data_IF_079213905787
#
_entry.id   IF_079213905787
#
_cell.length_a   1.000
_cell.length_b   1.000
_cell.length_c   1.000
_cell.angle_alpha   90.00
_cell.angle_beta   90.00
_cell.angle_gamma   90.00
#
_symmetry.space_group_name_H-M   'P 1'
#
loop_
_entity.id
_entity.type
_entity.pdbx_description
1 polymer ?
#
# COMPACT_ATOMS: atom_id res chain seq x y z
N UNK A 1 10.82 22.91 42.92
CA UNK A 1 10.13 23.05 41.83
C UNK A 1 10.65 22.81 40.56
N UNK A 2 11.81 22.32 40.54
CA UNK A 2 12.77 21.68 39.32
C UNK A 2 12.22 20.61 38.61
N UNK A 3 11.99 19.90 39.81
CA UNK A 3 11.32 18.45 39.34
C UNK A 3 9.77 18.18 38.76
N UNK A 4 9.33 19.19 38.82
CA UNK A 4 8.10 18.91 37.70
C UNK A 4 8.17 19.84 36.81
N UNK A 5 9.18 20.90 36.29
CA UNK A 5 9.63 20.93 35.11
C UNK A 5 10.41 19.84 34.15
N UNK A 6 11.34 19.68 34.95
CA UNK A 6 11.96 18.56 34.05
C UNK A 6 11.33 17.25 33.80
N UNK A 7 10.07 16.75 34.67
CA UNK A 7 9.21 15.92 33.90
C UNK A 7 8.01 16.19 33.20
N UNK A 8 7.84 17.43 33.06
CA UNK A 8 7.26 17.97 31.98
C UNK A 8 7.77 18.46 30.16
N UNK A 9 9.40 18.63 30.13
CA UNK A 9 9.97 18.83 29.24
C UNK A 9 10.47 16.98 29.00
N UNK A 10 10.59 16.25 29.61
CA UNK A 10 10.48 14.97 29.56
C UNK A 10 9.52 14.36 28.50
N UNK A 11 8.44 14.81 28.76
CA UNK A 11 6.95 14.10 28.31
C UNK A 11 7.11 14.93 26.87
N UNK A 12 7.44 16.36 26.82
CA UNK A 12 7.17 17.10 25.23
C UNK A 12 8.36 16.13 24.64
N UNK A 13 10.12 15.60 24.96
CA UNK A 13 10.49 15.12 23.94
C UNK A 13 9.89 13.83 23.51
N UNK A 14 9.25 12.84 24.98
CA UNK A 14 9.19 11.54 24.39
C UNK A 14 7.82 12.29 23.34
N UNK A 15 7.03 12.79 23.54
CA UNK A 15 5.33 12.74 22.51
C UNK A 15 6.14 13.80 21.39
N UNK A 16 7.34 14.54 21.21
CA UNK A 16 7.79 14.84 19.33
C UNK A 16 8.45 13.75 19.03
N UNK A 17 9.28 13.08 20.12
CA UNK A 17 10.16 11.73 19.67
C UNK A 17 9.18 10.75 19.35
N UNK A 18 7.85 10.06 19.58
CA UNK A 18 7.04 9.13 19.09
C UNK A 18 6.14 10.17 18.29
N UNK A 19 5.93 11.11 18.01
CA UNK A 19 5.45 11.71 16.39
C UNK A 19 6.51 11.83 15.50
N UNK A 20 7.80 12.20 15.62
CA UNK A 20 8.72 12.14 15.07
C UNK A 20 8.95 10.33 13.99
N UNK A 21 8.86 9.79 14.79
CA UNK A 21 8.97 7.99 14.96
C UNK A 21 7.82 7.59 14.09
N UNK A 22 6.79 7.74 14.32
CA UNK A 22 5.39 7.33 13.44
C UNK A 22 5.31 8.42 12.47
N UNK A 23 6.33 9.10 11.68
CA UNK A 23 6.32 10.00 10.63
C UNK A 23 7.17 8.83 9.30
N UNK A 24 8.21 8.76 10.43
CA UNK A 24 9.19 7.69 9.45
C UNK A 24 8.26 6.30 9.12
N UNK A 25 7.71 5.60 9.67
CA UNK A 25 6.83 4.61 9.74
C UNK A 25 6.33 4.26 7.97
N UNK A 26 6.80 3.13 7.42
CA UNK A 26 6.59 2.88 5.80
C UNK A 26 5.40 2.37 5.78
N UNK A 27 3.98 3.17 5.88
CA UNK A 27 2.46 3.68 6.22
C UNK A 27 2.09 2.40 5.21
N UNK A 28 2.69 2.63 3.87
CA UNK A 28 1.85 2.07 2.39
C UNK A 28 2.28 0.20 2.71
N UNK A 29 3.28 -0.09 3.26
CA UNK A 29 3.20 -1.94 4.15
C UNK A 29 2.57 -1.73 4.83
N UNK A 30 1.97 -0.94 5.98
CA UNK A 30 1.49 -1.18 7.46
C UNK A 30 -0.30 -1.41 6.35
N UNK A 31 -0.38 -1.01 5.60
CA UNK A 31 -1.98 -0.62 5.15
C UNK A 31 -1.85 -2.09 4.12
N UNK A 32 -0.84 -2.72 3.34
CA UNK A 32 -1.27 -3.90 2.73
C UNK A 32 -0.89 -5.17 3.44
N UNK A 33 -0.44 -5.28 4.91
CA UNK A 33 -0.51 -6.07 5.70
C UNK A 33 -1.66 -5.68 6.62
N UNK A 34 -2.29 -4.61 7.00
CA UNK A 34 -3.58 -5.06 7.82
C UNK A 34 -4.99 -4.76 6.86
N UNK A 35 -4.78 -4.55 5.68
CA UNK A 35 -5.94 -4.79 5.18
C UNK A 35 -6.65 -6.11 4.61
N UNK A 36 -7.95 -6.35 4.97
CA UNK A 36 -8.17 -8.03 4.85
C UNK A 36 -8.08 -8.10 3.23
N UNK A 37 -7.74 -9.23 3.01
CA UNK A 37 -7.52 -9.70 2.02
C UNK A 37 -8.69 -9.85 0.58
N UNK A 38 -8.73 -8.99 -0.84
CA UNK A 38 -10.45 -9.05 -1.36
C UNK A 38 -10.66 -9.97 -1.77
N UNK A 39 -12.13 -10.16 -1.98
CA UNK A 39 -13.02 -11.19 -2.15
C UNK A 39 -12.58 -11.82 -3.68
N UNK A 40 -11.96 -10.75 -4.65
CA UNK A 40 -11.45 -11.30 -6.17
C UNK A 40 -10.39 -10.77 -6.46
N UNK A 41 -9.82 -11.72 -7.42
CA UNK A 41 -8.27 -11.04 -8.07
C UNK A 41 -8.35 -9.83 -8.73
N UNK A 42 -9.34 -9.37 -9.40
CA UNK A 42 -9.83 -8.20 -9.66
C UNK A 42 -9.42 -7.04 -8.71
N UNK A 43 -10.07 -7.10 -7.77
CA UNK A 43 -9.91 -5.79 -6.72
C UNK A 43 -8.38 -5.98 -5.71
N UNK A 44 -7.69 -7.13 -5.85
CA UNK A 44 -6.47 -7.44 -5.88
C UNK A 44 -5.58 -6.21 -6.37
N UNK A 45 -5.94 -6.76 -7.72
CA UNK A 45 -5.00 -5.81 -9.01
C UNK A 45 -5.11 -4.56 -8.76
N UNK A 46 -6.34 -3.98 -8.52
CA UNK A 46 -6.85 -2.50 -8.55
C UNK A 46 -6.37 -2.01 -7.06
N UNK A 47 -6.32 -3.19 -5.66
CA UNK A 47 -5.40 -2.26 -4.41
C UNK A 47 -4.11 -2.51 -4.35
N UNK A 48 -3.48 -3.73 -5.79
CA UNK A 48 -1.96 -2.88 -6.01
C UNK A 48 -1.59 -1.83 -6.24
N UNK A 49 -2.67 -0.74 -6.96
CA UNK A 49 -2.28 0.03 -7.51
C UNK A 49 -2.50 1.53 -6.74
N UNK A 50 -3.13 1.32 -5.50
CA UNK A 50 -3.46 2.51 -4.42
C UNK A 50 -2.02 2.04 -3.48
N UNK A 51 -1.61 0.71 -3.73
CA UNK A 51 -0.27 0.35 -3.06
C UNK A 51 1.03 1.28 -3.82
N UNK A 52 0.54 2.23 -4.59
CA UNK A 52 2.06 2.45 -5.47
C UNK A 52 2.40 1.65 -6.78
N UNK A 53 1.83 0.81 -7.26
CA UNK A 53 2.27 0.19 -8.31
C UNK A 53 1.38 0.83 -9.62
N UNK A 54 2.20 1.44 -10.33
CA UNK A 54 1.30 1.99 -12.00
C UNK A 54 0.75 1.04 -12.48
N UNK A 55 0.88 -0.16 -12.90
CA UNK A 55 0.00 -1.39 -13.38
C UNK A 55 0.48 -2.20 -12.73
N UNK A 56 -0.68 -3.41 -12.89
CA UNK A 56 -0.30 -4.70 -12.97
C UNK A 56 -1.16 -6.21 -13.98
N UNK A 57 -0.36 -6.47 -14.29
CA UNK A 57 -1.24 -7.63 -15.23
C UNK A 57 -1.32 -9.08 -14.26
N UNK A 58 -2.11 -9.91 -13.81
CA UNK A 58 -2.36 -11.04 -13.70
C UNK A 58 -2.83 -11.90 -14.46
N UNK A 59 -2.37 -13.59 -14.84
CA UNK A 59 -2.73 -14.34 -15.54
C UNK A 59 -3.13 -15.67 -14.79
N UNK A 60 -4.16 -16.25 -14.90
CA UNK A 60 -4.52 -17.75 -14.02
C UNK A 60 -4.54 -18.37 -14.96
N UNK A 61 -3.62 -19.30 -14.90
CA UNK A 61 -4.22 -21.00 -15.63
C UNK A 61 -4.69 -21.98 -14.07
N UNK A 62 -5.97 -23.02 -15.09
CA UNK A 62 -6.67 -23.49 -13.50
C UNK A 62 -6.82 -24.64 -14.71
N UNK A 63 -6.52 -25.62 -14.12
CA UNK A 63 -7.07 -27.40 -14.89
C UNK A 63 -8.08 -27.03 -15.39
N UNK A 64 -8.79 -27.77 -16.43
CA UNK A 64 -10.39 -27.87 -16.80
C UNK A 64 -11.07 -26.56 -16.75
N UNK A 65 -10.18 -24.98 -16.74
CA UNK A 65 -11.03 -24.00 -16.81
C UNK A 65 -10.36 -22.98 -17.92
N UNK A 66 -11.15 -22.26 -18.27
CA UNK A 66 -10.69 -21.22 -19.75
C UNK A 66 -9.83 -19.96 -18.93
N UNK A 67 -8.57 -19.64 -19.59
CA UNK A 67 -7.59 -18.79 -18.65
C UNK A 67 -8.50 -17.74 -18.74
N UNK A 68 -7.69 -17.21 -17.39
CA UNK A 68 -8.07 -15.72 -17.16
C UNK A 68 -7.18 -14.73 -16.63
N UNK A 69 -7.80 -13.55 -16.72
CA UNK A 69 -6.81 -12.28 -17.31
C UNK A 69 -7.25 -11.19 -16.50
N UNK A 70 -6.11 -10.34 -15.76
CA UNK A 70 -6.92 -9.06 -14.67
C UNK A 70 -5.48 -8.18 -15.37
N UNK A 71 -6.52 -7.30 -14.92
CA UNK A 71 -5.34 -5.88 -15.67
C UNK A 71 -5.72 -4.62 -14.84
N UNK A 72 -4.39 -3.54 -13.78
CA UNK A 72 -5.23 -2.45 -13.73
C UNK A 72 -3.86 -1.59 -14.01
N UNK A 73 -4.49 -0.32 -13.79
CA UNK A 73 -3.42 0.81 -13.74
C UNK A 73 -2.97 0.82 -15.28
N UNK A 74 -1.43 1.09 -15.61
CA UNK A 74 -1.19 1.89 -16.68
C UNK A 74 -0.16 0.61 -17.49
N UNK A 75 0.32 0.54 -18.55
CA UNK A 75 0.94 0.09 -19.31
C UNK A 75 2.28 1.11 -19.58
N UNK A 76 1.74 2.33 -19.49
CA UNK A 76 2.73 3.80 -19.68
C UNK A 76 1.79 4.70 -19.26
N UNK A 77 2.35 5.20 -17.67
CA UNK A 77 1.78 5.72 -16.81
C UNK A 77 1.68 7.51 -17.59
N UNK A 78 3.17 7.89 -18.23
CA UNK A 78 3.14 9.30 -18.67
C UNK A 78 2.34 9.62 -19.95
N UNK A 79 2.09 8.11 -20.40
CA UNK A 79 1.70 8.48 -22.05
C UNK A 79 -0.03 7.54 -21.52
N UNK A 80 -0.51 8.06 -20.51
CA UNK A 80 -1.87 7.37 -19.73
C UNK A 80 -2.28 5.68 -20.93
N UNK A 81 -1.35 5.18 -20.85
CA UNK A 81 -1.57 4.12 -21.84
C UNK A 81 -1.96 2.87 -21.00
N UNK A 82 -3.22 2.35 -20.57
CA UNK A 82 -4.01 1.37 -19.87
C UNK A 82 -2.87 0.20 -19.71
N UNK A 83 -3.36 -0.43 -18.77
CA UNK A 83 -2.40 -2.26 -18.87
C UNK A 83 -3.44 -3.21 -19.34
N UNK A 84 -2.49 -3.42 -20.62
CA UNK A 84 -3.02 -4.63 -21.56
C UNK A 84 -3.06 -5.85 -21.10
N UNK A 85 -3.60 -6.79 -20.39
CA UNK A 85 -4.00 -8.13 -20.47
C UNK A 85 -3.09 -8.99 -21.23
N UNK A 86 -3.17 -8.75 -22.58
CA UNK A 86 -3.54 -9.58 -23.66
C UNK A 86 -2.28 -9.11 -24.48
N UNK A 87 -1.09 -7.95 -24.42
CA UNK A 87 0.14 -7.38 -25.02
C UNK A 87 0.77 -8.45 -25.22
#
# INVERSE_FOLDING_TARGET
MSKKRNKQIFRIVLFLGTAISLYFVPWLLVKAWILPLPDTIQEQVDEAIDHGFDGMIVYVDQAGKSPQYFASGWHNRENQIPAKPKA
#
